data_IF_194667073919
#
_entry.id   IF_194667073919
#
_cell.length_a   1.000
_cell.length_b   1.000
_cell.length_c   1.000
_cell.angle_alpha   90.00
_cell.angle_beta   90.00
_cell.angle_gamma   90.00
#
_symmetry.space_group_name_H-M   'P 1'
#
loop_
_entity.id
_entity.type
_entity.pdbx_description
1 polymer ?
#
# COMPACT_ATOMS: atom_id res chain seq x y z
N UNK A 1 9.04 4.52 -3.68
CA UNK A 1 7.43 4.87 -3.07
C UNK A 1 6.74 3.51 -2.40
N UNK A 2 6.08 2.82 -3.50
CA UNK A 2 5.24 1.84 -3.49
C UNK A 2 5.97 0.88 -2.03
N UNK A 3 7.26 0.18 -1.91
CA UNK A 3 7.81 -0.88 -1.05
C UNK A 3 7.73 -0.11 0.64
N UNK A 4 7.84 1.50 0.12
CA UNK A 4 7.94 2.20 2.05
C UNK A 4 6.05 1.95 2.51
N UNK A 5 5.20 2.33 1.42
CA UNK A 5 3.46 1.76 1.65
C UNK A 5 3.10 0.28 1.74
N UNK A 6 4.34 -0.84 1.14
CA UNK A 6 4.22 -2.18 1.96
C UNK A 6 4.44 -2.33 3.11
N UNK A 7 5.69 -1.77 3.36
CA UNK A 7 5.98 -1.66 4.92
C UNK A 7 5.33 -1.35 5.76
N UNK A 8 5.10 -0.01 5.42
CA UNK A 8 4.17 0.92 6.27
C UNK A 8 2.41 0.28 6.52
N UNK A 9 1.84 -0.56 5.54
CA UNK A 9 1.44 -1.37 5.67
C UNK A 9 0.85 -2.34 6.90
N UNK A 10 2.22 -2.85 6.51
CA UNK A 10 2.68 -4.19 8.11
C UNK A 10 2.84 -3.67 8.76
N UNK A 11 3.07 -2.56 9.17
CA UNK A 11 3.29 -2.05 10.56
C UNK A 11 2.33 -1.18 10.95
N UNK A 12 1.23 -0.75 10.10
CA UNK A 12 0.17 0.51 10.59
C UNK A 12 -0.85 0.26 10.14
N UNK A 13 -1.44 -1.21 10.28
CA UNK A 13 -2.51 -1.51 9.31
C UNK A 13 -3.77 -0.46 9.87
N UNK A 14 -3.96 -0.29 11.10
CA UNK A 14 -4.92 0.75 11.37
C UNK A 14 -4.48 2.44 11.57
N UNK A 15 -3.99 2.84 11.25
CA UNK A 15 -3.35 4.14 11.04
C UNK A 15 -4.28 4.68 9.91
N UNK A 16 -4.92 5.95 10.33
CA UNK A 16 -5.84 6.52 10.23
C UNK A 16 -5.08 7.74 8.84
N UNK A 17 -5.51 7.59 7.54
CA UNK A 17 -5.04 8.04 6.68
C UNK A 17 -6.78 9.61 6.44
N UNK A 18 -6.00 10.74 6.57
CA UNK A 18 -6.72 11.76 6.27
C UNK A 18 -7.49 11.81 4.59
N UNK A 19 -8.57 11.38 4.16
CA UNK A 19 -8.94 11.15 2.89
C UNK A 19 -10.12 12.21 2.48
N UNK A 20 -10.08 13.05 1.20
CA UNK A 20 -11.13 13.44 0.41
C UNK A 20 -11.93 12.09 -0.01
N UNK A 21 -13.34 11.97 0.16
CA UNK A 21 -14.26 11.29 -0.25
C UNK A 21 -15.15 11.70 -1.15
N UNK A 22 -15.57 11.52 -1.86
CA UNK A 22 -16.53 11.61 -3.29
C UNK A 22 -17.39 11.27 -3.34
N UNK A 23 -18.83 11.32 -2.59
CA UNK A 23 -20.11 10.49 -2.71
C UNK A 23 -21.35 11.35 -3.64
N UNK A 24 -20.48 11.18 -4.71
CA UNK A 24 -21.48 11.68 -6.19
C UNK A 24 -21.22 13.46 -5.86
N UNK A 25 -22.20 14.10 -5.51
CA UNK A 25 -22.11 15.75 -5.28
C UNK A 25 -21.37 16.34 -4.20
N UNK A 26 -21.35 15.33 -3.44
CA UNK A 26 -21.14 15.15 -1.88
C UNK A 26 -19.66 15.35 -1.76
N UNK A 27 -18.77 16.42 -1.32
CA UNK A 27 -17.41 16.23 -1.29
C UNK A 27 -17.63 16.31 0.05
N UNK A 28 -16.76 15.20 0.61
CA UNK A 28 -16.27 14.80 2.64
C UNK A 28 -15.13 14.64 2.83
N UNK A 29 -14.30 15.14 4.12
CA UNK A 29 -13.06 14.64 4.52
C UNK A 29 -13.57 13.59 5.20
N UNK A 30 -12.68 12.64 5.70
CA UNK A 30 -12.94 11.19 6.45
C UNK A 30 -11.70 10.90 6.69
N UNK A 31 -11.68 9.89 8.07
CA UNK A 31 -10.18 9.04 7.89
C UNK A 31 -10.78 7.73 7.65
N UNK A 32 -9.55 7.02 6.59
CA UNK A 32 -9.80 5.74 6.02
C UNK A 32 -8.78 5.05 6.97
N UNK A 33 -8.77 3.91 7.24
CA UNK A 33 -7.74 3.00 7.55
C UNK A 33 -6.71 2.93 6.77
N UNK A 34 -5.32 2.78 7.11
CA UNK A 34 -4.35 2.51 6.11
C UNK A 34 -4.65 1.22 5.45
N UNK A 35 -5.25 -0.29 5.72
CA UNK A 35 -5.25 -1.31 5.68
C UNK A 35 -6.51 -0.88 4.10
N UNK A 36 -7.21 -0.39 4.15
CA UNK A 36 -8.39 -0.15 3.27
C UNK A 36 -8.35 0.95 1.97
N UNK A 37 -6.96 1.67 2.84
CA UNK A 37 -6.80 2.51 1.55
C UNK A 37 -5.51 1.85 0.97
N UNK A 38 -4.83 1.78 1.06
CA UNK A 38 -3.40 1.33 0.53
C UNK A 38 -4.01 -0.48 -0.15
N UNK A 39 -5.18 -1.24 0.90
CA UNK A 39 -5.52 -2.39 -0.33
C UNK A 39 -5.89 -2.24 -1.49
N UNK A 40 -7.10 -0.91 -0.99
CA UNK A 40 -7.57 0.19 -1.91
C UNK A 40 -6.75 0.31 -3.42
N UNK A 41 -5.55 0.69 -3.37
CA UNK A 41 -4.52 1.32 -4.29
C UNK A 41 -3.95 0.36 -4.47
N UNK A 42 -3.59 -0.86 -3.79
CA UNK A 42 -2.85 -1.76 -4.69
C UNK A 42 -3.82 -3.11 -5.16
N UNK A 43 -4.98 -2.82 -5.45
CA UNK A 43 -5.87 -3.85 -6.21
C UNK A 43 -5.98 -2.63 -7.30
N UNK A 44 -5.85 -1.69 -7.40
CA UNK A 44 -6.25 -1.07 -8.44
C UNK A 44 -4.71 -1.26 -9.25
N UNK A 45 -3.37 -1.58 -8.72
CA UNK A 45 -2.19 -1.70 -9.66
C UNK A 45 -2.54 -2.90 -9.81
N UNK A 46 -2.76 -3.78 -9.87
CA UNK A 46 -3.05 -5.74 -10.34
C UNK A 46 -4.02 -5.35 -11.34
N UNK A 47 -5.54 -4.47 -11.25
CA UNK A 47 -6.28 -4.89 -12.51
C UNK A 47 -5.59 -3.86 -13.51
N UNK A 48 -5.07 -2.59 -13.62
CA UNK A 48 -3.96 -2.10 -14.67
C UNK A 48 -2.99 -2.24 -14.89
N UNK A 49 -2.40 -2.99 -13.94
CA UNK A 49 -0.77 -4.23 -14.33
C UNK A 49 -1.84 -5.39 -15.78
N UNK A 50 -2.75 -5.59 -15.25
CA UNK A 50 -3.24 -6.79 -15.95
C UNK A 50 -3.80 -5.99 -17.22
N UNK A 51 -4.65 -4.87 -17.08
CA UNK A 51 -5.14 -4.66 -18.39
C UNK A 51 -4.15 -3.63 -19.23
N UNK A 52 -2.94 -3.81 -18.51
CA UNK A 52 -2.43 -3.48 -19.55
C UNK A 52 -1.06 -4.13 -20.88
N UNK A 53 -1.39 -5.32 -20.41
CA UNK A 53 -1.22 -6.92 -21.31
C UNK A 53 -2.13 -6.67 -22.41
N UNK A 54 -3.46 -6.22 -22.41
CA UNK A 54 -4.27 -6.28 -23.61
C UNK A 54 -3.35 -5.58 -24.66
N UNK A 55 -3.32 -5.88 -25.73
CA UNK A 55 -2.80 -5.38 -27.44
C UNK A 55 -3.15 -4.31 -27.45
N UNK A 56 -4.53 -3.83 -27.28
CA UNK A 56 -4.95 -2.35 -27.10
C UNK A 56 -4.45 -1.18 -26.16
N UNK A 57 -3.42 -1.63 -25.31
CA UNK A 57 -3.29 -0.50 -24.41
C UNK A 57 -1.88 -1.08 -23.92
N UNK A 58 -1.10 -1.49 -25.10
CA UNK A 58 0.19 -1.81 -24.97
C UNK A 58 1.47 -1.00 -24.41
N UNK A 59 1.01 0.64 -25.13
CA UNK A 59 1.83 1.78 -24.43
C UNK A 59 1.62 2.14 -23.55
N UNK A 60 0.21 1.71 -22.66
CA UNK A 60 0.03 2.37 -21.08
C UNK A 60 0.62 2.29 -20.16
N UNK A 61 1.56 2.32 -20.10
CA UNK A 61 2.61 2.68 -18.54
C UNK A 61 2.50 1.43 -17.91
N UNK A 62 2.52 -0.10 -18.47
CA UNK A 62 2.75 -1.07 -18.28
C UNK A 62 3.54 -1.66 -16.75
N UNK A 63 4.47 -1.08 -17.04
CA UNK A 63 6.55 -1.55 -16.40
C UNK A 63 6.03 -0.27 -14.43
N UNK A 64 5.06 0.72 -14.73
CA UNK A 64 4.65 1.37 -13.72
C UNK A 64 4.17 0.12 -12.58
N UNK A 65 2.97 0.05 -13.11
CA UNK A 65 2.15 -0.86 -12.31
C UNK A 65 2.95 -1.98 -11.65
N UNK A 66 3.56 -3.39 -12.94
CA UNK A 66 4.29 -4.28 -12.04
C UNK A 66 5.54 -3.23 -10.76
N UNK A 67 6.31 -2.22 -11.56
CA UNK A 67 6.82 -1.76 -10.41
C UNK A 67 6.50 -1.63 -8.90
N UNK A 68 5.32 -1.07 -9.28
CA UNK A 68 4.42 -0.70 -8.06
C UNK A 68 3.87 -1.95 -7.27
N UNK A 69 3.71 -2.86 -7.88
CA UNK A 69 3.31 -4.28 -7.18
C UNK A 69 4.45 -5.18 -6.72
N UNK A 70 5.67 -5.04 -7.18
CA UNK A 70 6.41 -5.40 -6.78
C UNK A 70 7.55 -4.68 -5.88
N UNK A 71 7.68 -3.44 -5.96
CA UNK A 71 8.13 -2.67 -5.00
C UNK A 71 6.99 -2.71 -3.48
N UNK A 72 5.58 -2.78 -3.64
CA UNK A 72 4.59 -3.26 -2.40
C UNK A 72 5.14 -4.66 -1.50
N UNK A 73 4.98 -5.34 -2.44
CA UNK A 73 5.56 -7.04 -2.04
C UNK A 73 6.71 -7.09 -1.09
N UNK A 74 7.70 -6.86 -1.87
CA UNK A 74 9.24 -6.32 -1.81
C UNK A 74 9.16 -6.10 -0.59
N UNK A 75 8.69 -4.46 0.03
CA UNK A 75 8.63 -3.89 0.95
C UNK A 75 7.80 -4.86 2.66
N UNK A 76 6.56 -5.27 2.23
CA UNK A 76 5.85 -6.01 2.76
C UNK A 76 7.08 -7.11 3.58
N UNK A 77 7.84 -8.06 2.72
CA UNK A 77 8.42 -9.18 3.24
C UNK A 77 9.82 -8.09 3.91
N UNK A 78 10.21 -7.40 3.23
CA UNK A 78 11.39 -6.64 3.83
C UNK A 78 11.50 -6.45 5.25
N UNK A 79 10.25 -5.80 5.27
CA UNK A 79 9.90 -5.20 6.48
C UNK A 79 9.82 -6.01 8.17
N UNK A 80 9.26 -7.39 7.71
CA UNK A 80 9.00 -8.60 8.56
C UNK A 80 10.34 -8.65 9.06
N UNK A 81 11.69 -9.14 8.17
CA UNK A 81 12.92 -9.43 7.93
C UNK A 81 13.55 -8.31 8.65
N UNK A 82 13.52 -7.27 8.49
CA UNK A 82 14.06 -5.93 9.67
C UNK A 82 14.20 -5.51 11.11
N UNK A 83 12.46 -5.67 11.07
CA UNK A 83 12.03 -5.64 12.14
C UNK A 83 12.62 -6.64 13.47
N UNK A 84 13.72 -5.38 14.12
CA UNK A 84 14.42 -6.56 15.59
C UNK A 84 13.13 -6.96 16.31
N UNK A 85 13.47 -7.69 16.69
CA UNK A 85 12.65 -8.22 18.31
C UNK A 85 13.05 -7.43 19.38
N UNK A 86 11.92 -6.11 19.79
CA UNK A 86 12.38 -5.66 20.74
C UNK A 86 12.57 -6.25 22.04
N UNK A 87 14.07 -6.40 21.83
CA UNK A 87 14.39 -7.68 23.72
C UNK A 87 13.63 -6.74 24.79
N UNK A 88 12.75 -6.89 25.35
CA UNK A 88 12.08 -6.30 26.60
C UNK A 88 13.00 -6.19 27.88
N UNK A 89 13.45 -5.25 27.98
CA UNK A 89 15.23 -5.57 29.16
C UNK A 89 13.91 -4.96 30.16
N UNK A 90 13.49 -6.04 31.04
CA UNK A 90 13.48 -5.87 32.09
C UNK A 90 14.06 -5.52 33.35
N UNK A 91 13.83 -4.27 33.64
CA UNK A 91 14.23 -3.89 35.00
C UNK A 91 13.96 -4.53 35.88
N UNK A 92 14.71 -5.26 36.71
CA UNK A 92 14.22 -5.20 37.97
C UNK A 92 15.04 -4.57 38.90
N UNK A 93 14.57 -3.83 39.53
CA UNK A 93 14.55 -3.27 40.81
C UNK A 93 13.89 -3.64 42.29
#
# INVERSE_FOLDING_TARGET
ISGILGAYLVLFPRARIYTVVFLGWFITTTTIPAIFFLGFWFILQLFSGIGSLSYLYQNVGGVAYFAHIGGFIAGMILIKVMKKKRRRRLHIY
#
